data_IF_066503069165
#
_entry.id   IF_066503069165
#
_cell.length_a   1.000
_cell.length_b   1.000
_cell.length_c   1.000
_cell.angle_alpha   90.00
_cell.angle_beta   90.00
_cell.angle_gamma   90.00
#
_symmetry.space_group_name_H-M   'P 1'
#
loop_
_entity.id
_entity.type
_entity.pdbx_description
1 polymer ?
#
# COMPACT_ATOMS: atom_id res chain seq x y z
N UNK A 1 5.84 3.23 -19.53
CA UNK A 1 4.11 4.00 -19.03
C UNK A 1 4.93 4.06 -17.60
N UNK A 2 4.95 5.58 -17.34
CA UNK A 2 5.99 5.78 -16.02
C UNK A 2 5.14 6.91 -15.60
N UNK A 3 4.26 6.99 -15.10
CA UNK A 3 3.57 8.04 -14.91
C UNK A 3 2.48 7.83 -13.74
N UNK A 4 1.55 6.49 -13.12
CA UNK A 4 1.11 6.37 -12.33
C UNK A 4 2.24 6.20 -10.93
N UNK A 5 2.23 6.93 -9.93
CA UNK A 5 2.36 6.88 -8.73
C UNK A 5 1.24 6.22 -7.72
N UNK A 6 1.42 5.55 -6.97
CA UNK A 6 1.13 5.07 -5.97
C UNK A 6 0.16 6.20 -5.21
N UNK A 7 0.52 6.99 -4.67
CA UNK A 7 -0.08 8.37 -4.28
C UNK A 7 -1.34 8.97 -4.92
N UNK A 8 -1.07 9.02 -6.58
CA UNK A 8 -1.92 9.07 -7.36
C UNK A 8 -3.20 8.06 -7.46
N UNK A 9 -2.56 7.05 -7.65
CA UNK A 9 -3.85 6.10 -8.08
C UNK A 9 -4.70 5.91 -5.94
N UNK A 10 -4.00 6.62 -4.88
CA UNK A 10 -4.81 6.43 -3.48
C UNK A 10 -5.60 7.68 -3.81
N UNK A 11 -5.46 8.96 -4.31
CA UNK A 11 -6.27 10.09 -4.56
C UNK A 11 -7.42 9.68 -5.66
N UNK A 12 -7.04 9.12 -6.61
CA UNK A 12 -7.93 8.68 -7.44
C UNK A 12 -9.09 7.77 -6.62
N UNK A 13 -8.38 6.53 -6.24
CA UNK A 13 -9.77 5.91 -5.46
C UNK A 13 -10.31 6.43 -4.39
N UNK A 14 -9.67 7.38 -3.55
CA UNK A 14 -10.07 7.85 -2.51
C UNK A 14 -11.60 8.69 -2.97
N UNK A 15 -11.44 9.56 -4.42
CA UNK A 15 -11.99 10.18 -5.35
C UNK A 15 -13.47 9.23 -5.40
N UNK A 16 -13.43 8.70 -6.01
CA UNK A 16 -14.29 7.11 -6.63
C UNK A 16 -15.33 6.93 -5.22
N UNK A 17 -14.55 5.93 -3.87
CA UNK A 17 -15.12 6.26 -2.66
C UNK A 17 -16.03 7.38 -2.32
N UNK A 18 -15.44 8.29 -2.35
CA UNK A 18 -16.19 9.59 -1.40
C UNK A 18 -17.51 9.72 -2.90
N UNK A 19 -17.17 9.50 -4.14
CA UNK A 19 -18.33 9.52 -4.84
C UNK A 19 -19.25 8.36 -5.59
N UNK A 20 -19.24 7.32 -4.20
CA UNK A 20 -19.68 6.04 -3.84
C UNK A 20 -19.47 5.02 -5.50
N UNK A 21 -18.55 5.28 -6.18
CA UNK A 21 -18.20 4.85 -7.14
C UNK A 21 -17.04 3.88 -7.47
N UNK A 22 -16.50 3.16 -5.83
CA UNK A 22 -15.26 2.15 -6.08
C UNK A 22 -15.70 1.27 -6.45
N UNK A 23 -16.85 0.41 -6.73
CA UNK A 23 -17.05 -0.61 -7.47
C UNK A 23 -16.97 -0.33 -9.00
N UNK A 24 -17.10 0.71 -9.55
CA UNK A 24 -16.66 0.64 -10.77
C UNK A 24 -15.19 0.73 -11.14
N UNK A 25 -14.03 0.29 -10.16
CA UNK A 25 -12.44 -0.22 -10.53
C UNK A 25 -12.64 -1.63 -10.08
N UNK A 26 -11.92 -2.43 -10.48
CA UNK A 26 -11.51 -3.62 -10.56
C UNK A 26 -10.41 -3.63 -9.54
N UNK A 27 -11.08 -4.38 -8.22
CA UNK A 27 -10.59 -3.70 -6.86
C UNK A 27 -8.86 -5.13 -6.94
N UNK A 28 -9.59 -6.40 -7.10
CA UNK A 28 -8.15 -7.22 -7.54
C UNK A 28 -7.03 -7.14 -7.93
N UNK A 29 -7.68 -6.50 -9.21
CA UNK A 29 -5.99 -5.91 -9.76
C UNK A 29 -5.49 -4.62 -9.41
N UNK A 30 -6.38 -3.85 -8.52
CA UNK A 30 -5.43 -2.83 -7.97
C UNK A 30 -4.83 -3.22 -6.70
N UNK A 31 -5.33 -4.23 -6.02
CA UNK A 31 -4.56 -4.72 -4.99
C UNK A 31 -3.18 -5.46 -5.62
N UNK A 32 -3.39 -6.18 -6.89
CA UNK A 32 -2.08 -6.91 -7.51
C UNK A 32 -1.52 -6.23 -7.96
N UNK A 33 -1.66 -4.56 -8.42
CA UNK A 33 -0.61 -3.72 -8.70
C UNK A 33 0.44 -3.20 -7.53
N UNK A 34 -0.49 -2.65 -6.48
CA UNK A 34 -0.02 -2.26 -4.83
C UNK A 34 0.88 -3.33 -4.57
N UNK A 35 0.30 -5.03 -4.56
CA UNK A 35 1.32 -5.84 -3.86
C UNK A 35 3.18 -6.08 -4.97
N UNK A 36 2.67 -5.50 -5.97
CA UNK A 36 3.79 -5.67 -7.15
C UNK A 36 4.83 -4.31 -6.86
N UNK A 37 4.42 -3.46 -5.95
CA UNK A 37 5.20 -2.16 -5.73
C UNK A 37 6.09 -2.65 -4.13
N UNK A 38 5.53 -3.41 -3.28
CA UNK A 38 6.46 -3.95 -2.72
C UNK A 38 7.62 -4.24 -2.52
N UNK A 39 8.74 -3.81 -2.15
CA UNK A 39 10.05 -4.15 -1.72
C UNK A 39 10.30 -5.07 -0.75
N UNK A 40 11.15 -6.08 -0.92
CA UNK A 40 11.74 -6.95 -0.02
C UNK A 40 12.08 -6.34 1.16
N UNK A 41 12.81 -5.09 1.47
CA UNK A 41 12.73 -4.50 2.90
C UNK A 41 11.81 -4.19 3.51
N UNK A 42 10.20 -4.26 2.82
CA UNK A 42 8.90 -3.98 3.51
C UNK A 42 8.13 -3.01 3.13
N UNK A 43 9.39 -1.88 2.28
CA UNK A 43 8.52 -0.80 2.09
C UNK A 43 7.78 -0.97 0.34
N UNK A 44 7.15 0.08 0.41
CA UNK A 44 6.21 0.44 -1.16
C UNK A 44 6.91 1.49 -1.89
N UNK A 45 7.52 0.96 -3.51
CA UNK A 45 7.85 2.20 -4.46
C UNK A 45 6.77 2.71 -4.84
N UNK A 46 7.34 3.98 -5.46
CA UNK A 46 5.87 4.77 -6.09
C UNK A 46 5.42 3.92 -7.93
N UNK A 47 6.08 3.17 -8.24
CA UNK A 47 6.01 2.07 -9.17
C UNK A 47 7.07 0.87 -8.94
N UNK A 48 6.98 -0.33 -9.81
CA UNK A 48 7.52 -1.08 -9.92
C UNK A 48 8.99 -0.99 -10.21
N UNK A 49 9.95 -1.77 -9.67
CA UNK A 49 11.63 -1.27 -9.45
C UNK A 49 11.85 -0.05 -8.85
N UNK A 50 11.45 0.79 -8.35
CA UNK A 50 11.79 2.01 -7.72
C UNK A 50 12.28 1.69 -6.38
N UNK A 51 12.87 2.70 -5.79
CA UNK A 51 13.18 2.63 -4.19
C UNK A 51 12.02 3.00 -3.40
N UNK A 52 11.92 2.58 -2.76
CA UNK A 52 11.02 2.31 -1.48
C UNK A 52 11.13 3.66 -1.01
N UNK A 53 9.78 4.30 -0.35
CA UNK A 53 9.41 5.10 0.42
C UNK A 53 8.43 5.35 1.01
N UNK A 54 8.72 5.94 2.74
CA UNK A 54 7.17 5.93 3.26
C UNK A 54 6.57 6.67 3.05
N UNK A 55 6.14 7.71 1.95
CA UNK A 55 5.10 8.16 1.43
C UNK A 55 3.90 6.86 0.14
N UNK A 56 4.83 6.12 -0.11
CA UNK A 56 4.01 5.00 -0.94
C UNK A 56 3.99 4.05 0.07
N UNK A 57 4.29 3.78 0.42
CA UNK A 57 4.08 2.77 1.75
C UNK A 57 2.38 2.92 2.77
N UNK A 58 2.54 4.84 3.07
CA UNK A 58 1.45 4.49 3.89
C UNK A 58 0.31 4.87 2.16
N UNK A 59 0.70 5.22 1.16
CA UNK A 59 -0.24 5.45 0.43
C UNK A 59 -0.85 3.76 0.16
N UNK A 60 0.10 2.66 -0.45
CA UNK A 60 -0.26 1.73 -0.40
C UNK A 60 -1.23 0.90 1.19
N UNK A 61 -0.50 1.18 2.12
CA UNK A 61 -1.80 1.15 3.32
C UNK A 61 -3.24 1.48 3.20
N UNK A 62 -3.61 2.78 3.05
CA UNK A 62 -4.51 3.38 2.59
C UNK A 62 -5.73 2.84 1.72
N UNK A 63 -4.87 2.66 0.67
CA UNK A 63 -5.73 1.94 -0.63
C UNK A 63 -6.25 0.55 0.24
N UNK A 64 -5.02 -0.73 0.48
CA UNK A 64 -5.91 -1.80 0.88
C UNK A 64 -7.01 -1.37 2.41
N UNK A 65 -6.59 -0.68 3.14
CA UNK A 65 -7.77 0.14 3.80
C UNK A 65 -8.92 0.31 2.99
N UNK A 66 -9.03 1.02 2.12
CA UNK A 66 -10.33 1.63 1.65
C UNK A 66 -11.23 0.40 0.63
N UNK A 67 -10.06 -0.62 0.14
CA UNK A 67 -10.81 -2.31 -0.09
C UNK A 67 -11.07 -2.69 1.37
N UNK A 68 -10.69 -2.70 2.16
CA UNK A 68 -11.01 -3.87 3.23
C UNK A 68 -10.27 -5.30 3.21
N UNK A 69 -9.02 -4.56 2.45
CA UNK A 69 -8.31 -5.55 1.79
C UNK A 69 -6.62 -5.58 2.90
N UNK A 70 -6.57 -5.71 4.50
CA UNK A 70 -5.81 -5.03 4.89
C UNK A 70 -5.05 -6.43 5.29
N UNK A 71 -5.73 -7.77 5.11
CA UNK A 71 -5.23 -9.10 5.36
C UNK A 71 -4.23 -9.42 4.48
N UNK A 72 -4.35 -9.24 3.75
CA UNK A 72 -2.93 -9.49 2.24
C UNK A 72 -1.77 -8.63 2.29
N UNK A 73 -1.80 -7.78 3.52
CA UNK A 73 -0.24 -7.10 3.64
C UNK A 73 0.49 -8.18 4.69
N UNK A 74 1.51 -8.57 4.69
CA UNK A 74 2.84 -8.76 5.01
C UNK A 74 3.15 -7.70 6.44
N UNK A 75 2.40 -7.61 7.32
CA UNK A 75 2.32 -6.97 8.59
C UNK A 75 4.16 -6.75 9.08
N UNK A 76 4.40 -8.50 8.87
CA UNK A 76 6.14 -8.63 9.85
C UNK A 76 6.93 -7.83 8.57
N UNK A 77 6.96 -7.97 7.01
CA UNK A 77 7.36 -7.19 6.70
C UNK A 77 7.46 -5.56 6.60
N UNK A 78 6.27 -5.17 6.79
CA UNK A 78 6.20 -3.54 7.12
C UNK A 78 6.54 -3.18 8.28
N UNK A 79 6.98 -3.92 8.87
CA UNK A 79 7.39 -3.55 10.58
C UNK A 79 8.71 -3.03 10.52
N UNK A 80 9.52 -4.25 9.78
CA UNK A 80 10.78 -3.56 9.08
C UNK A 80 11.15 -2.38 8.18
N UNK A 81 10.69 -2.00 7.59
CA UNK A 81 10.53 -0.38 7.05
C UNK A 81 10.34 0.26 8.11
N UNK A 82 9.57 0.60 8.61
CA UNK A 82 9.30 1.60 9.74
C UNK A 82 9.96 1.25 11.19
N UNK A 83 11.17 1.17 11.61
CA UNK A 83 11.94 1.13 12.79
C UNK A 83 10.94 2.13 13.79
N UNK A 84 9.68 2.82 13.77
CA UNK A 84 9.55 3.66 14.72
C UNK A 84 8.23 2.32 15.28
N UNK A 85 7.73 1.29 14.62
CA UNK A 85 6.93 0.62 14.86
C UNK A 85 7.21 -1.28 15.42
N UNK A 86 8.97 -1.02 15.29
CA UNK A 86 9.83 -2.52 15.94
C UNK A 86 9.59 -2.34 17.11
N UNK A 87 9.04 -1.07 18.11
CA UNK A 87 8.72 -1.04 19.30
C UNK A 87 7.44 -1.96 20.26
N UNK A 88 6.86 -2.00 19.07
CA UNK A 88 5.26 -2.53 19.71
C UNK A 88 5.67 -4.45 19.25
N UNK A 89 6.26 -4.64 18.63
CA UNK A 89 6.43 -6.13 18.20
C UNK A 89 7.41 -7.43 19.42
N UNK A 90 8.37 -6.55 20.40
CA UNK A 90 8.85 -7.53 21.05
C UNK A 90 8.50 -7.69 22.60
N UNK A 91 7.21 -7.70 22.93
CA UNK A 91 6.82 -8.01 24.07
C UNK A 91 5.67 -9.09 24.02
N UNK A 92 6.04 -10.22 23.44
CA UNK A 92 5.17 -11.69 23.99
C UNK A 92 6.00 -12.93 22.81
N UNK A 93 7.25 -13.42 24.54
CA UNK A 93 7.71 -14.79 24.68
C UNK A 93 8.30 -14.29 25.96
#
# INVERSE_FOLDING_TARGET
MDHLKLNGAYWGLTTLYLLGRLDSIDQDATIDWVLQCQHESGGFAGNVEHDPHILYTLSAMQILALFDRMDVLDVDKLCNCIPLLGGLGSNSR
#
